data_IF_439117550123
#
_entry.id   IF_439117550123
#
_cell.length_a   1.000
_cell.length_b   1.000
_cell.length_c   1.000
_cell.angle_alpha   90.00
_cell.angle_beta   90.00
_cell.angle_gamma   90.00
#
_symmetry.space_group_name_H-M   'P 1'
#
loop_
_entity.id
_entity.type
_entity.pdbx_description
1 polymer ?
#
# COMPACT_ATOMS: atom_id res chain seq x y z
N UNK A 1 0.41 19.80 -7.60
CA UNK A 1 1.81 19.89 -8.68
C UNK A 1 2.11 18.69 -9.65
N UNK A 2 2.36 19.38 -10.83
CA UNK A 2 2.82 18.11 -11.78
C UNK A 2 4.09 17.59 -11.86
N UNK A 3 4.00 16.21 -11.53
CA UNK A 3 5.72 15.73 -11.06
C UNK A 3 6.22 15.32 -12.40
N UNK A 4 5.16 15.06 -13.60
CA UNK A 4 5.86 14.90 -15.21
C UNK A 4 7.30 15.44 -15.16
N UNK A 5 7.86 15.01 -15.90
CA UNK A 5 8.92 15.29 -16.42
C UNK A 5 10.26 15.82 -15.40
N UNK A 6 9.85 15.93 -14.21
CA UNK A 6 10.97 15.58 -12.92
C UNK A 6 11.49 14.44 -12.89
N UNK A 7 13.05 14.43 -12.44
CA UNK A 7 13.79 13.10 -12.01
C UNK A 7 13.52 12.78 -10.95
N UNK A 8 13.45 11.69 -10.31
CA UNK A 8 13.52 11.06 -9.23
C UNK A 8 14.52 12.43 -7.59
N UNK A 9 15.31 12.90 -8.05
CA UNK A 9 16.00 13.37 -6.89
C UNK A 9 15.08 14.45 -6.76
N UNK A 10 14.94 15.49 -7.76
CA UNK A 10 13.88 16.74 -7.85
C UNK A 10 12.54 16.28 -6.92
N UNK A 11 12.41 15.37 -7.35
CA UNK A 11 10.68 14.75 -6.49
C UNK A 11 11.20 14.41 -4.89
N UNK A 12 12.38 13.46 -4.71
CA UNK A 12 12.89 13.55 -3.45
C UNK A 12 13.12 14.49 -2.59
N UNK A 13 13.44 15.89 -3.64
CA UNK A 13 13.82 16.87 -2.72
C UNK A 13 12.49 17.58 -2.42
N UNK A 14 11.75 17.49 -3.25
CA UNK A 14 10.17 18.21 -2.92
C UNK A 14 9.44 17.54 -1.86
N UNK A 15 9.64 16.08 -1.57
CA UNK A 15 9.15 15.38 -0.61
C UNK A 15 9.73 15.93 0.53
N UNK A 16 10.81 15.84 0.73
CA UNK A 16 11.47 16.46 1.83
C UNK A 16 11.51 17.75 2.28
N UNK A 17 11.49 18.52 1.43
CA UNK A 17 11.13 20.08 1.72
C UNK A 17 9.22 20.24 2.00
N UNK A 18 8.40 19.15 1.91
CA UNK A 18 6.76 19.27 2.30
C UNK A 18 6.39 19.93 1.46
N UNK A 19 7.16 20.14 0.05
CA UNK A 19 6.89 20.78 -0.86
C UNK A 19 5.08 20.15 -1.37
N UNK A 20 4.85 18.42 -1.84
CA UNK A 20 4.07 17.70 -2.27
C UNK A 20 4.13 16.45 -1.43
N UNK A 21 2.76 16.03 -1.73
CA UNK A 21 1.93 15.30 -0.55
C UNK A 21 1.85 14.19 -1.79
N UNK A 22 1.09 12.61 -1.16
CA UNK A 22 0.97 11.52 -2.00
C UNK A 22 -0.22 11.82 -3.17
N UNK A 23 -1.13 12.95 -2.64
CA UNK A 23 -1.85 13.08 -3.97
C UNK A 23 -1.36 14.11 -5.31
N UNK A 24 -0.07 14.44 -4.98
CA UNK A 24 0.69 15.02 -6.30
C UNK A 24 0.91 13.79 -7.24
N UNK A 25 1.10 12.59 -6.83
CA UNK A 25 1.94 11.37 -7.40
C UNK A 25 0.76 11.14 -8.11
N UNK A 26 -0.68 10.63 -7.35
CA UNK A 26 -1.97 10.22 -8.09
C UNK A 26 -1.99 11.61 -9.32
N UNK A 27 -2.21 12.51 -8.85
CA UNK A 27 -2.57 13.27 -9.98
C UNK A 27 -1.68 13.81 -11.10
N UNK A 28 -0.49 13.11 -11.05
CA UNK A 28 0.65 12.83 -11.80
C UNK A 28 0.89 11.32 -12.66
N UNK A 29 -0.33 10.32 -12.47
CA UNK A 29 0.17 9.53 -12.84
C UNK A 29 1.21 8.70 -12.20
N UNK A 30 2.09 8.82 -11.25
CA UNK A 30 2.69 8.04 -10.63
C UNK A 30 2.32 7.08 -9.70
N UNK A 31 2.58 5.60 -9.31
CA UNK A 31 2.58 4.90 -8.39
C UNK A 31 3.18 5.65 -7.31
N UNK A 32 3.01 6.07 -6.20
CA UNK A 32 3.39 6.15 -4.86
C UNK A 32 4.06 5.23 -4.20
N UNK A 33 3.29 3.66 -4.37
CA UNK A 33 3.95 2.72 -3.87
C UNK A 33 5.35 2.56 -4.43
N UNK A 34 5.26 2.34 -5.95
CA UNK A 34 6.50 1.64 -6.84
C UNK A 34 7.61 2.63 -6.86
N UNK A 35 7.36 4.14 -6.89
CA UNK A 35 7.94 5.22 -5.99
C UNK A 35 9.25 5.36 -5.19
N UNK A 36 8.17 4.42 -4.10
CA UNK A 36 8.72 4.22 -2.57
C UNK A 36 9.58 3.22 -2.49
N UNK A 37 8.97 1.98 -3.56
CA UNK A 37 9.79 0.76 -3.15
C UNK A 37 11.25 0.89 -3.93
N UNK A 38 10.90 1.91 -4.60
CA UNK A 38 12.60 2.25 -5.52
C UNK A 38 13.56 2.91 -4.91
N UNK A 39 12.77 4.02 -4.22
CA UNK A 39 13.79 4.81 -3.66
C UNK A 39 13.72 5.08 -1.82
N UNK A 40 13.85 4.25 -1.54
CA UNK A 40 14.46 3.58 -0.22
C UNK A 40 13.45 4.38 0.83
N UNK A 41 12.03 4.04 0.74
CA UNK A 41 11.18 4.13 1.33
C UNK A 41 10.69 5.31 1.62
N UNK A 42 10.97 6.04 1.49
CA UNK A 42 11.09 7.26 1.57
C UNK A 42 9.37 8.41 1.97
N UNK A 43 8.80 7.80 1.16
CA UNK A 43 6.85 8.78 1.34
C UNK A 43 6.45 7.40 2.67
N UNK A 44 6.91 6.39 2.58
CA UNK A 44 5.80 5.48 3.82
C UNK A 44 6.79 4.71 5.20
N UNK A 45 8.07 5.04 4.71
CA UNK A 45 9.11 4.99 5.81
C UNK A 45 9.28 2.98 5.49
N UNK A 46 10.06 2.88 6.46
CA UNK A 46 10.73 1.39 6.61
C UNK A 46 9.25 0.52 6.77
N UNK A 47 9.01 -0.60 6.08
CA UNK A 47 7.26 -1.69 6.38
C UNK A 47 7.96 -2.86 7.29
N UNK A 48 9.22 -2.99 7.26
CA UNK A 48 9.65 -4.55 8.05
C UNK A 48 9.31 -4.38 9.58
N UNK A 49 9.06 -3.43 10.27
CA UNK A 49 8.56 -3.27 11.82
C UNK A 49 7.02 -3.88 11.71
N UNK A 50 6.13 -3.58 10.58
CA UNK A 50 4.94 -3.58 10.48
C UNK A 50 4.64 -4.55 9.69
N UNK A 51 5.28 -4.96 9.03
CA UNK A 51 5.01 -6.38 7.98
C UNK A 51 4.32 -7.50 8.61
N UNK A 52 3.27 -7.89 8.45
CA UNK A 52 2.39 -8.92 9.33
C UNK A 52 2.95 -10.36 8.43
N UNK A 53 2.76 -10.24 6.78
CA UNK A 53 3.14 -11.41 5.92
C UNK A 53 3.42 -10.93 4.97
N UNK A 54 4.55 -11.59 4.56
CA UNK A 54 4.79 -11.58 2.64
C UNK A 54 5.26 -12.92 2.24
N UNK A 55 5.12 -13.35 1.11
CA UNK A 55 5.69 -14.24 0.18
C UNK A 55 5.49 -13.61 -1.01
N UNK A 56 5.82 -14.24 -1.99
CA UNK A 56 6.35 -13.86 -3.56
C UNK A 56 5.35 -13.46 -4.06
N UNK A 57 4.23 -13.08 -4.10
CA UNK A 57 2.65 -12.95 -4.60
C UNK A 57 2.09 -11.83 -4.02
N UNK A 58 2.26 -11.43 -2.61
CA UNK A 58 1.67 -10.38 -1.78
C UNK A 58 2.52 -10.31 -0.77
N UNK A 59 2.42 -8.78 -0.03
CA UNK A 59 2.53 -8.61 1.60
C UNK A 59 1.42 -7.80 2.13
N UNK A 60 1.16 -7.75 3.27
CA UNK A 60 0.09 -7.82 4.46
C UNK A 60 0.75 -6.91 5.30
N UNK A 61 0.75 -5.31 5.95
CA UNK A 61 1.34 -4.89 6.55
C UNK A 61 0.06 -3.88 7.28
N UNK A 62 0.65 -3.30 8.72
CA UNK A 62 -0.01 -2.10 9.23
C UNK A 62 0.11 -1.18 8.92
N UNK A 63 -1.15 0.01 8.32
CA UNK A 63 -0.31 1.07 7.90
C UNK A 63 -0.13 1.84 9.04
N UNK A 64 0.65 2.94 8.22
CA UNK A 64 1.58 3.77 9.11
C UNK A 64 0.19 4.92 9.96
N UNK A 65 -0.90 5.17 8.69
CA UNK A 65 -1.98 6.07 9.32
C UNK A 65 -3.33 5.88 9.61
N UNK A 66 -3.57 4.70 9.97
CA UNK A 66 -4.66 3.71 10.40
C UNK A 66 -6.28 4.61 10.80
N UNK A 67 -7.24 4.22 9.96
CA UNK A 67 -8.36 4.80 10.05
C UNK A 67 -9.47 4.34 11.43
N UNK A 68 -8.85 3.44 11.48
CA UNK A 68 -9.31 2.58 12.73
C UNK A 68 -7.93 1.62 13.22
N UNK A 69 -7.88 1.02 14.08
CA UNK A 69 -7.28 -0.20 15.23
C UNK A 69 -7.27 -1.53 14.06
N UNK A 70 -6.44 -1.74 13.49
CA UNK A 70 -6.13 -2.97 12.81
C UNK A 70 -6.32 -2.72 11.38
N UNK A 71 -6.50 -1.57 11.34
CA UNK A 71 -6.60 -1.21 9.53
C UNK A 71 -4.98 -1.86 8.88
N UNK A 72 -4.68 -2.35 8.12
CA UNK A 72 -3.91 -3.30 6.98
C UNK A 72 -4.12 -2.88 5.73
N UNK A 73 -3.23 -3.31 4.96
CA UNK A 73 -2.96 -3.56 3.74
C UNK A 73 -2.95 -4.78 3.13
N UNK A 74 -3.02 -5.09 2.19
CA UNK A 74 -3.11 -6.31 1.29
C UNK A 74 -2.42 -5.91 0.22
N UNK A 75 -1.04 -6.10 -0.34
CA UNK A 75 -0.80 -5.07 -1.93
C UNK A 75 0.01 -6.63 -2.65
N UNK A 76 -0.25 -6.64 -3.55
CA UNK A 76 0.99 -7.30 -4.98
C UNK A 76 1.77 -7.04 -4.72
N UNK A 77 2.83 -8.00 -4.73
CA UNK A 77 3.98 -7.47 -5.13
C UNK A 77 4.43 -6.64 -6.66
N UNK A 78 3.42 -7.55 -7.85
CA UNK A 78 4.20 -6.71 -8.79
C UNK A 78 3.05 -5.65 -8.71
N UNK A 79 3.18 -4.65 -9.66
CA UNK A 79 2.42 -3.43 -9.61
C UNK A 79 1.12 -3.89 -10.97
N UNK A 80 0.16 -3.54 -10.61
CA UNK A 80 -1.07 -3.50 -11.45
C UNK A 80 -2.09 -2.63 -11.13
N UNK A 81 -2.28 -1.79 -12.67
CA UNK A 81 -3.06 -0.47 -11.81
C UNK A 81 -4.51 -0.81 -11.70
N UNK A 82 -5.05 -1.77 -11.93
CA UNK A 82 -6.43 -2.34 -11.31
C UNK A 82 -6.59 -3.55 -11.11
N UNK A 83 -8.21 -3.64 -10.64
CA UNK A 83 -8.64 -5.66 -10.50
C UNK A 83 -8.41 -5.77 -11.39
N UNK A 84 -8.92 -5.78 -12.18
CA UNK A 84 -9.17 -5.89 -13.49
C UNK A 84 -7.93 -6.79 -14.59
N UNK A 85 -6.74 -5.81 -13.84
CA UNK A 85 -5.53 -6.25 -14.77
C UNK A 85 -4.53 -7.37 -14.36
N UNK A 86 -4.85 -7.69 -12.81
CA UNK A 86 -4.62 -9.13 -11.99
C UNK A 86 -5.03 -10.14 -12.27
N UNK A 87 -3.85 -11.17 -12.56
CA UNK A 87 -4.59 -12.42 -12.78
C UNK A 87 -5.59 -13.26 -12.27
N UNK A 88 -6.63 -14.22 -12.41
CA UNK A 88 -7.44 -14.83 -11.31
C UNK A 88 -6.99 -15.10 -10.08
N UNK A 89 -5.78 -16.31 -10.58
CA UNK A 89 -5.35 -16.49 -9.63
C UNK A 89 -4.54 -16.12 -8.08
N UNK A 90 -4.33 -14.89 -8.79
CA UNK A 90 -3.76 -13.58 -7.44
C UNK A 90 -4.82 -13.14 -7.46
N UNK A 91 -6.02 -13.05 -7.95
CA UNK A 91 -7.40 -12.32 -7.28
C UNK A 91 -8.32 -13.63 -6.25
N UNK A 92 -7.78 -14.49 -6.61
CA UNK A 92 -8.41 -15.79 -5.51
C UNK A 92 -7.23 -15.59 -4.28
N UNK A 93 -6.20 -15.89 -4.83
CA UNK A 93 -5.27 -15.95 -3.34
C UNK A 93 -5.76 -14.30 -2.60
N UNK A 94 -5.77 -13.01 -2.95
CA UNK A 94 -5.72 -11.82 -2.21
C UNK A 94 -7.18 -11.88 -1.81
N UNK A 95 -7.89 -12.70 -2.25
CA UNK A 95 -9.56 -12.27 -1.13
C UNK A 95 -9.50 -13.53 -0.37
N UNK A 96 -9.01 -14.52 -0.47
CA UNK A 96 -8.91 -15.64 0.26
C UNK A 96 -8.23 -15.38 1.46
N UNK A 97 -6.92 -15.00 1.68
CA UNK A 97 -6.11 -14.32 2.38
C UNK A 97 -6.51 -12.85 3.20
N UNK A 98 -7.62 -12.07 2.28
CA UNK A 98 -8.29 -11.18 3.09
C UNK A 98 -9.82 -11.40 4.18
N UNK A 99 -10.37 -12.91 3.64
CA UNK A 99 -11.07 -13.08 4.92
C UNK A 99 -10.50 -13.69 5.75
N UNK A 100 -9.16 -14.34 5.26
CA UNK A 100 -8.32 -15.03 6.79
C UNK A 100 -7.90 -13.82 7.75
N UNK A 101 -7.50 -12.79 7.15
CA UNK A 101 -7.30 -11.54 8.17
C UNK A 101 -8.34 -10.54 8.55
N UNK A 102 -9.29 -11.01 7.80
CA UNK A 102 -11.04 -10.08 8.33
C UNK A 102 -11.34 -11.35 9.97
N UNK A 103 -10.90 -12.20 9.67
CA UNK A 103 -11.52 -13.02 10.81
C UNK A 103 -10.21 -13.08 12.31
N UNK A 104 -9.27 -12.83 11.49
CA UNK A 104 -8.08 -12.52 12.56
C UNK A 104 -7.89 -10.83 13.71
N UNK A 105 -8.45 -9.98 12.66
CA UNK A 105 -8.65 -8.89 13.15
C UNK A 105 -10.02 -8.96 14.10
N UNK A 106 -11.32 -9.68 13.93
CA UNK A 106 -12.12 -9.57 14.49
C UNK A 106 -12.12 -10.00 15.91
N UNK A 107 -11.18 -11.28 15.65
CA UNK A 107 -11.02 -11.98 17.21
C UNK A 107 -9.54 -10.75 18.04
N UNK A 108 -8.81 -10.70 17.55
CA UNK A 108 -7.65 -9.45 17.88
C UNK A 108 -8.59 -8.28 18.59
N UNK A 109 -9.42 -7.63 17.82
CA UNK A 109 -9.85 -6.08 18.03
C UNK A 109 -11.12 -6.90 19.03
N UNK A 110 -11.86 -7.52 19.07
CA UNK A 110 -13.50 -8.17 19.49
C UNK A 110 -14.46 -7.09 18.87
N UNK A 111 -14.08 -7.15 17.69
CA UNK A 111 -15.17 -6.23 16.94
C UNK A 111 -16.27 -6.61 15.92
N UNK A 112 -17.12 -6.35 15.60
CA UNK A 112 -18.50 -6.53 14.94
C UNK A 112 -18.55 -7.08 13.94
N UNK A 113 -17.66 -5.97 12.83
CA UNK A 113 -17.63 -5.94 11.85
C UNK A 113 -16.05 -5.76 10.86
N UNK A 114 -15.61 -6.44 10.04
CA UNK A 114 -14.28 -5.69 8.95
C UNK A 114 -14.56 -5.29 7.88
N UNK A 115 -14.54 -3.87 7.35
CA UNK A 115 -14.91 -3.92 6.03
C UNK A 115 -13.58 -4.05 4.76
N UNK A 116 -13.70 -4.39 4.17
CA UNK A 116 -12.73 -4.41 2.84
C UNK A 116 -12.71 -3.30 1.79
N UNK A 117 -12.03 -2.85 1.38
CA UNK A 117 -11.84 -1.71 0.44
C UNK A 117 -10.67 -1.94 -0.46
N UNK A 118 -11.25 -1.62 -1.83
CA UNK A 118 -10.41 -1.75 -2.76
C UNK A 118 -9.98 -0.16 -3.28
#
# INVERSE_FOLDING_TARGET
MNLKGLDNDEIIKLLEENKIEVKDFIDSSICPTCFDKENNNIIYGNKKDVMLYEDNDIECFLISNPRSNGHIVISSIVHYKDMMEIPDELCEKVFVFAKLMMNIIKNVYDCESVYLCT
#
